data_IF_499987411517
#
_entry.id   IF_499987411517
#
_cell.length_a   1.000
_cell.length_b   1.000
_cell.length_c   1.000
_cell.angle_alpha   90.00
_cell.angle_beta   90.00
_cell.angle_gamma   90.00
#
_symmetry.space_group_name_H-M   'P 1'
#
loop_
_entity.id
_entity.type
_entity.pdbx_description
1 polymer ?
#
# COMPACT_ATOMS: atom_id res chain seq x y z
N UNK A 1 23.74 11.35 33.88
CA UNK A 1 22.98 11.42 32.69
C UNK A 1 22.88 13.31 33.02
N UNK A 2 23.35 13.68 31.90
CA UNK A 2 23.43 15.30 31.48
C UNK A 2 22.16 15.70 30.12
N UNK A 3 22.66 16.15 29.52
CA UNK A 3 21.61 16.52 28.31
C UNK A 3 22.01 15.62 27.33
N UNK A 4 20.88 14.92 26.48
CA UNK A 4 20.96 14.03 25.58
C UNK A 4 20.42 14.29 24.57
N UNK A 5 20.82 14.11 23.44
CA UNK A 5 20.30 14.49 22.25
C UNK A 5 20.13 13.55 21.55
N UNK A 6 18.66 12.92 21.07
CA UNK A 6 18.10 11.69 20.85
C UNK A 6 18.07 11.98 18.67
N UNK A 7 18.72 11.41 18.26
CA UNK A 7 18.98 10.87 16.65
C UNK A 7 18.03 10.14 16.25
N UNK A 8 17.47 9.85 15.00
CA UNK A 8 17.44 8.76 14.16
C UNK A 8 16.88 8.98 13.08
N UNK A 9 17.00 8.23 11.78
CA UNK A 9 17.10 8.03 10.50
C UNK A 9 15.51 7.93 10.30
N UNK A 10 15.13 8.57 9.17
CA UNK A 10 13.68 8.51 8.57
C UNK A 10 14.02 8.81 7.44
N UNK A 11 13.27 8.06 6.67
CA UNK A 11 12.71 8.28 5.29
C UNK A 11 11.42 8.24 4.70
N UNK A 12 10.88 9.29 3.49
CA UNK A 12 9.35 9.59 3.10
C UNK A 12 9.83 9.67 2.05
N UNK A 13 8.68 9.69 1.17
CA UNK A 13 8.64 9.78 -0.27
C UNK A 13 8.67 11.41 -0.73
N UNK A 14 9.09 11.46 -1.79
CA UNK A 14 9.08 12.91 -2.70
C UNK A 14 8.51 13.05 -4.12
N UNK A 15 8.14 13.88 -4.65
CA UNK A 15 8.33 13.87 -5.88
C UNK A 15 9.20 14.35 -6.75
N UNK A 16 10.25 13.27 -7.48
CA UNK A 16 10.78 13.53 -8.32
C UNK A 16 10.96 15.08 -8.95
N UNK A 17 12.40 15.79 -8.99
CA UNK A 17 12.33 17.03 -10.25
C UNK A 17 12.01 16.57 -11.42
N UNK A 18 10.94 16.09 -12.31
CA UNK A 18 11.20 15.72 -13.60
C UNK A 18 10.31 16.63 -14.14
N UNK A 19 10.32 16.70 -15.88
CA UNK A 19 9.41 17.45 -16.43
C UNK A 19 8.18 16.98 -16.30
N UNK A 20 7.23 17.04 -16.18
CA UNK A 20 5.51 16.69 -16.00
C UNK A 20 5.19 15.89 -17.18
N UNK A 21 5.98 15.94 -18.68
CA UNK A 21 5.85 14.93 -19.42
C UNK A 21 6.51 13.15 -19.07
N UNK A 22 7.99 13.72 -18.35
CA UNK A 22 8.16 12.31 -18.07
C UNK A 22 7.41 11.96 -16.91
N UNK A 23 6.87 12.09 -15.92
CA UNK A 23 6.22 12.17 -14.89
C UNK A 23 4.64 11.32 -15.21
N UNK A 24 4.27 11.84 -16.52
CA UNK A 24 3.00 11.06 -16.91
C UNK A 24 3.42 9.97 -17.43
N UNK A 25 4.53 9.75 -18.53
CA UNK A 25 4.97 8.96 -19.31
C UNK A 25 5.50 7.70 -18.17
N UNK A 26 6.15 7.93 -17.09
CA UNK A 26 6.33 6.98 -15.82
C UNK A 26 4.81 6.37 -15.31
N UNK A 27 3.94 7.65 -14.70
CA UNK A 27 3.04 7.48 -13.88
C UNK A 27 1.81 6.54 -14.35
N UNK A 28 2.03 6.94 -15.73
CA UNK A 28 0.90 5.73 -16.68
C UNK A 28 1.54 4.69 -17.21
N UNK A 29 2.55 4.44 -17.30
CA UNK A 29 3.43 3.40 -18.32
C UNK A 29 3.56 3.21 -19.84
N UNK A 30 3.46 4.40 -20.30
CA UNK A 30 3.08 5.39 -21.33
C UNK A 30 4.02 4.74 -22.10
N UNK A 31 3.95 4.05 -22.94
CA UNK A 31 5.02 4.12 -24.52
C UNK A 31 4.33 4.97 -25.53
N UNK A 32 3.80 4.87 -25.91
CA UNK A 32 3.52 5.79 -27.08
C UNK A 32 2.68 7.30 -26.56
N UNK A 33 3.68 8.04 -27.20
CA UNK A 33 2.69 9.57 -27.00
C UNK A 33 1.73 10.21 -27.53
N UNK A 34 1.74 9.62 -29.47
CA UNK A 34 0.99 10.34 -30.49
C UNK A 34 -0.29 10.45 -29.93
N UNK A 35 -0.71 9.12 -29.13
CA UNK A 35 -2.23 9.21 -28.90
C UNK A 35 -2.81 10.26 -28.11
N UNK A 36 -3.79 10.70 -27.97
CA UNK A 36 -4.56 11.38 -26.94
C UNK A 36 -4.29 10.77 -25.46
N UNK A 37 -4.69 11.38 -24.56
CA UNK A 37 -4.83 10.85 -23.22
C UNK A 37 -6.81 10.77 -23.23
N UNK A 38 -6.71 9.26 -22.83
CA UNK A 38 -7.85 8.51 -22.28
C UNK A 38 -8.52 9.27 -21.00
N UNK A 39 -10.11 10.00 -21.27
CA UNK A 39 -10.58 10.52 -19.66
C UNK A 39 -10.00 9.62 -18.59
N UNK A 40 -10.18 8.71 -18.78
CA UNK A 40 -10.14 7.56 -17.57
C UNK A 40 -8.35 8.10 -17.37
N UNK A 41 -7.15 8.67 -17.73
CA UNK A 41 -5.58 8.53 -17.37
C UNK A 41 -5.90 10.24 -17.11
N UNK A 42 -6.53 11.46 -17.96
CA UNK A 42 -6.58 12.26 -17.44
C UNK A 42 -7.18 12.67 -16.09
N UNK A 43 -8.09 11.86 -15.52
CA UNK A 43 -8.79 12.23 -14.42
C UNK A 43 -7.36 11.52 -12.96
N UNK A 44 -6.46 10.45 -13.36
CA UNK A 44 -5.32 9.84 -12.93
C UNK A 44 -4.76 10.67 -12.46
N UNK A 45 -4.34 11.49 -13.52
CA UNK A 45 -2.78 12.46 -13.64
C UNK A 45 -3.37 13.89 -12.76
N UNK A 46 -4.80 14.34 -12.60
CA UNK A 46 -5.28 15.24 -12.53
C UNK A 46 -5.61 15.27 -11.29
N UNK A 47 -5.49 14.21 -10.50
CA UNK A 47 -5.60 12.95 -8.76
C UNK A 47 -4.00 13.01 -8.38
N UNK A 48 -3.48 12.75 -9.10
CA UNK A 48 -2.00 13.03 -8.78
C UNK A 48 -1.45 13.90 -8.75
N UNK A 49 -1.36 15.01 -9.74
CA UNK A 49 -0.88 16.00 -9.82
C UNK A 49 -1.15 17.19 -8.87
N UNK A 50 -2.48 17.15 -8.80
CA UNK A 50 -3.55 18.50 -7.95
C UNK A 50 -2.65 18.20 -6.55
N UNK A 51 -2.53 19.95 -6.48
CA UNK A 51 -1.59 20.31 -5.05
C UNK A 51 -0.18 20.29 -5.41
N UNK A 52 0.43 20.08 -7.07
CA UNK A 52 1.82 19.82 -6.67
C UNK A 52 2.43 20.78 -7.43
N UNK A 53 3.64 21.59 -6.86
CA UNK A 53 4.10 22.88 -7.77
C UNK A 53 4.63 22.84 -8.44
N UNK A 54 5.11 23.48 -9.93
CA UNK A 54 5.37 23.40 -11.31
C UNK A 54 6.01 24.68 -11.73
N UNK A 55 7.66 24.48 -12.02
CA UNK A 55 8.28 25.25 -12.43
C UNK A 55 8.55 25.70 -13.97
N UNK A 56 7.95 27.12 -14.95
CA UNK A 56 7.98 26.96 -16.07
C UNK A 56 9.56 26.81 -16.56
N UNK A 57 9.92 26.53 -17.86
CA UNK A 57 11.38 26.69 -18.37
C UNK A 57 11.14 27.14 -19.76
N UNK A 58 10.19 27.55 -20.38
CA UNK A 58 9.96 28.20 -22.08
C UNK A 58 10.38 29.82 -21.70
N UNK A 59 10.79 30.14 -20.83
CA UNK A 59 11.35 31.53 -20.69
C UNK A 59 12.56 31.68 -20.13
N UNK A 60 13.86 31.88 -20.36
CA UNK A 60 15.23 31.42 -20.26
C UNK A 60 15.72 32.15 -19.20
N UNK A 61 14.90 33.80 -18.83
CA UNK A 61 15.34 34.88 -18.10
C UNK A 61 14.12 34.92 -16.84
N UNK A 62 13.23 33.60 -16.79
CA UNK A 62 12.46 33.79 -15.73
C UNK A 62 11.70 32.75 -15.23
N UNK A 63 11.92 31.93 -14.39
CA UNK A 63 11.24 30.57 -13.68
C UNK A 63 10.64 31.34 -12.95
N UNK A 64 9.45 30.92 -12.97
CA UNK A 64 8.03 31.24 -12.54
C UNK A 64 7.10 30.16 -11.85
N UNK A 65 6.96 29.93 -10.63
CA UNK A 65 6.44 28.42 -9.82
C UNK A 65 4.76 28.60 -9.81
N UNK A 66 4.41 28.12 -10.04
CA UNK A 66 2.92 27.85 -10.34
C UNK A 66 2.35 26.18 -9.50
N UNK A 67 0.89 26.32 -8.79
CA UNK A 67 0.29 25.52 -8.18
C UNK A 67 -0.72 24.67 -8.83
N UNK A 68 -0.54 23.55 -9.12
CA UNK A 68 -1.53 22.94 -10.07
C UNK A 68 -2.51 22.57 -9.54
N UNK A 69 -3.74 23.20 -10.07
CA UNK A 69 -4.96 23.02 -9.60
C UNK A 69 -5.99 22.01 -10.19
N UNK A 70 -5.45 21.70 -11.31
CA UNK A 70 -6.37 20.80 -12.28
C UNK A 70 -5.79 20.40 -13.44
N UNK A 71 -6.46 19.85 -14.58
CA UNK A 71 -6.01 19.83 -15.98
C UNK A 71 -7.06 20.02 -16.63
N UNK A 72 -6.87 20.34 -17.96
CA UNK A 72 -8.13 21.13 -19.18
C UNK A 72 -8.97 19.49 -19.40
N UNK A 73 -10.22 19.84 -19.48
CA UNK A 73 -10.65 18.53 -20.14
C UNK A 73 -10.86 18.30 -21.86
N UNK A 74 -10.10 19.19 -22.29
CA UNK A 74 -10.04 19.36 -23.44
C UNK A 74 -8.34 19.22 -24.28
N UNK A 75 -8.43 18.62 -25.20
CA UNK A 75 -6.56 18.91 -25.91
C UNK A 75 -6.12 20.59 -26.28
N UNK A 76 -4.88 20.52 -25.57
CA UNK A 76 -4.33 22.00 -25.93
C UNK A 76 -4.73 22.30 -27.25
N UNK A 77 -4.99 21.66 -28.07
CA UNK A 77 -5.22 21.79 -29.66
C UNK A 77 -6.11 23.02 -29.92
N UNK A 78 -7.16 22.27 -29.25
CA UNK A 78 -8.73 22.85 -29.05
C UNK A 78 -9.17 23.76 -28.15
N UNK A 79 -7.75 23.80 -27.17
CA UNK A 79 -8.49 24.83 -26.19
C UNK A 79 -7.62 26.52 -26.28
N UNK A 80 -8.85 26.68 -26.70
CA UNK A 80 -9.23 28.65 -26.79
C UNK A 80 -9.23 29.43 -25.67
N UNK A 81 -8.45 30.12 -25.02
CA UNK A 81 -8.65 31.09 -23.99
C UNK A 81 -8.55 32.41 -24.45
N UNK A 82 -8.95 33.57 -23.35
CA UNK A 82 -8.39 35.09 -23.84
C UNK A 82 -7.16 35.42 -23.09
N UNK A 83 -6.61 35.94 -23.96
CA UNK A 83 -5.08 36.42 -24.26
C UNK A 83 -4.83 37.62 -23.13
N UNK A 84 -5.93 38.56 -23.66
CA UNK A 84 -5.75 40.11 -23.16
C UNK A 84 -7.29 40.72 -22.87
N UNK A 85 -6.97 42.09 -22.44
CA UNK A 85 -8.63 42.13 -22.09
C UNK A 85 -8.64 42.98 -22.74
N UNK A 86 -8.88 42.95 -24.36
CA UNK A 86 -9.24 43.39 -25.49
C UNK A 86 -10.15 42.15 -25.97
N UNK A 87 -10.08 40.77 -25.42
CA UNK A 87 -10.89 39.79 -25.57
C UNK A 87 -10.66 38.92 -27.37
N UNK A 88 -9.47 39.40 -27.11
CA UNK A 88 -8.72 38.31 -28.36
C UNK A 88 -8.59 36.61 -27.95
N UNK A 89 -8.77 35.88 -28.73
CA UNK A 89 -9.01 34.19 -28.47
C UNK A 89 -8.00 33.72 -29.46
N UNK A 90 -6.79 33.05 -28.70
CA UNK A 90 -6.43 31.92 -29.61
C UNK A 90 -6.41 30.76 -28.93
N UNK A 91 -5.79 29.60 -29.34
CA UNK A 91 -5.23 28.45 -28.58
C UNK A 91 -3.83 28.61 -27.95
N UNK A 92 -3.93 27.39 -27.14
CA UNK A 92 -2.74 27.46 -26.13
C UNK A 92 -1.69 27.37 -27.40
N UNK A 93 -1.72 26.24 -28.12
CA UNK A 93 -0.54 25.98 -29.50
C UNK A 93 0.25 27.56 -29.80
N UNK A 94 -1.34 27.93 -30.46
CA UNK A 94 -1.10 29.60 -31.36
C UNK A 94 -0.09 30.23 -30.29
N UNK A 95 -0.35 30.42 -29.45
CA UNK A 95 0.26 31.65 -28.21
C UNK A 95 1.13 31.19 -27.85
N UNK A 96 1.98 30.01 -28.14
CA UNK A 96 3.50 29.48 -27.83
C UNK A 96 4.02 30.06 -28.94
N UNK A 97 3.65 29.35 -29.77
CA UNK A 97 4.02 29.60 -30.80
C UNK A 97 5.15 30.95 -31.51
N UNK A 98 3.50 32.35 -31.56
CA UNK A 98 3.78 33.88 -31.60
C UNK A 98 4.44 34.32 -30.51
N UNK A 99 3.94 34.16 -28.95
CA UNK A 99 4.42 34.58 -27.91
C UNK A 99 6.17 34.04 -27.67
N UNK A 100 6.37 33.26 -27.92
CA UNK A 100 6.96 32.20 -27.26
C UNK A 100 8.29 31.40 -28.68
N UNK A 101 8.20 31.33 -29.77
CA UNK A 101 8.57 30.97 -30.89
C UNK A 101 8.62 29.70 -30.50
N UNK A 102 7.71 28.96 -29.73
CA UNK A 102 7.77 27.79 -29.33
C UNK A 102 6.89 26.33 -29.57
N UNK A 103 7.36 25.36 -30.54
CA UNK A 103 6.86 24.30 -30.90
C UNK A 103 6.14 23.43 -30.59
N UNK A 104 4.75 22.94 -29.89
CA UNK A 104 4.98 22.12 -28.66
C UNK A 104 4.39 20.83 -29.47
N UNK A 105 4.81 19.14 -28.75
CA UNK A 105 5.04 18.46 -30.07
C UNK A 105 3.80 17.55 -28.97
N UNK A 106 3.24 17.96 -27.85
CA UNK A 106 2.23 16.96 -27.12
C UNK A 106 1.05 17.77 -27.60
N UNK A 107 0.95 17.90 -28.59
CA UNK A 107 -0.52 19.05 -29.00
C UNK A 107 -1.72 18.11 -29.08
N UNK A 108 -1.90 16.59 -28.51
CA UNK A 108 -3.37 15.97 -28.36
C UNK A 108 -3.29 16.32 -26.99
N UNK A 109 -2.26 16.22 -26.03
CA UNK A 109 -2.22 16.47 -24.48
C UNK A 109 -3.36 17.43 -24.19
N UNK A 110 -3.97 17.18 -22.94
CA UNK A 110 -4.57 18.37 -22.46
C UNK A 110 -3.48 19.60 -20.89
N UNK A 111 -3.75 20.68 -20.71
CA UNK A 111 -2.52 21.47 -20.11
C UNK A 111 -3.04 21.61 -18.61
N UNK A 112 -2.03 21.62 -18.32
CA UNK A 112 -2.37 21.86 -16.72
C UNK A 112 -2.87 23.34 -16.16
N UNK A 113 -3.81 23.34 -15.56
CA UNK A 113 -4.38 24.37 -15.02
C UNK A 113 -4.16 24.90 -13.58
N UNK A 114 -3.66 25.82 -13.46
CA UNK A 114 -3.44 26.69 -12.45
C UNK A 114 -4.11 27.95 -12.17
N UNK A 115 -3.75 29.31 -11.08
CA UNK A 115 -5.32 30.19 -10.90
C UNK A 115 -5.79 29.87 -10.46
N UNK A 116 -6.80 31.11 -10.46
CA UNK A 116 -7.95 30.80 -10.15
C UNK A 116 -9.48 30.63 -11.11
N UNK A 117 -10.60 30.64 -11.42
CA UNK A 117 -11.16 29.98 -12.14
C UNK A 117 -11.72 31.43 -12.80
N UNK A 118 -11.52 32.54 -12.02
CA UNK A 118 -12.28 33.67 -13.00
C UNK A 118 -10.76 33.96 -14.06
N UNK A 119 -9.71 33.82 -13.24
CA UNK A 119 -8.22 34.26 -14.44
C UNK A 119 -7.27 32.76 -14.21
N UNK A 120 -7.62 32.05 -14.79
CA UNK A 120 -7.35 30.39 -15.42
C UNK A 120 -5.77 30.69 -16.10
N UNK A 121 -4.86 30.02 -15.53
CA UNK A 121 -3.90 30.25 -16.37
C UNK A 121 -3.57 28.42 -16.76
N UNK A 122 -3.07 28.65 -18.52
CA UNK A 122 -3.04 26.92 -18.75
C UNK A 122 -1.69 26.71 -19.36
N UNK A 123 -0.85 26.00 -18.90
CA UNK A 123 0.76 25.63 -18.61
C UNK A 123 0.05 24.17 -19.44
N UNK A 124 0.87 24.21 -21.12
CA UNK A 124 1.40 22.69 -21.65
C UNK A 124 2.39 22.24 -20.62
N UNK A 125 2.05 20.78 -20.35
CA UNK A 125 3.25 20.40 -19.66
C UNK A 125 4.41 19.80 -20.09
N UNK A 126 4.69 20.05 -21.31
CA UNK A 126 5.75 19.89 -21.96
C UNK A 126 7.09 21.10 -21.33
N UNK A 127 6.36 22.11 -20.72
CA UNK A 127 7.26 23.62 -20.77
C UNK A 127 7.02 23.71 -19.14
N UNK A 128 6.61 22.44 -18.13
CA UNK A 128 6.49 22.39 -16.76
C UNK A 128 7.58 21.24 -16.03
N UNK A 129 8.22 21.73 -14.75
CA UNK A 129 9.20 20.55 -14.30
C UNK A 129 8.51 20.72 -13.33
N UNK A 130 8.80 19.82 -11.86
CA UNK A 130 7.96 18.96 -10.75
C UNK A 130 9.43 20.10 -10.02
N UNK A 131 8.88 20.73 -9.01
CA UNK A 131 9.82 21.66 -8.26
C UNK A 131 10.50 20.31 -7.07
N UNK A 132 11.89 20.48 -6.86
CA UNK A 132 12.10 19.64 -6.12
C UNK A 132 11.65 19.56 -4.54
N UNK A 133 12.06 18.62 -3.59
CA UNK A 133 11.22 18.85 -2.43
C UNK A 133 10.59 18.70 -1.93
N UNK A 134 9.35 18.47 -2.54
CA UNK A 134 8.03 18.33 -2.62
C UNK A 134 7.55 17.07 -2.06
N UNK A 135 6.54 16.77 -0.84
CA UNK A 135 6.60 15.12 -0.13
C UNK A 135 5.40 14.88 -0.91
N UNK A 136 5.55 13.44 -1.13
CA UNK A 136 4.27 13.23 -1.81
C UNK A 136 3.77 12.28 -0.13
N UNK A 137 2.05 12.77 -0.34
CA UNK A 137 2.07 12.76 0.88
C UNK A 137 0.33 11.87 0.67
N UNK A 138 0.41 10.87 -0.99
CA UNK A 138 -0.93 9.91 -0.87
C UNK A 138 -0.03 8.71 -0.82
N UNK A 139 -1.51 7.97 -0.50
CA UNK A 139 -0.92 6.44 -0.87
C UNK A 139 -0.14 6.02 -1.75
N UNK A 140 0.69 5.44 -1.29
CA UNK A 140 1.68 4.84 -2.36
C UNK A 140 0.91 3.41 -2.34
N UNK A 141 1.47 3.23 -3.98
CA UNK A 141 0.84 1.50 -4.50
C UNK A 141 2.04 0.36 -3.80
N UNK A 142 1.46 -0.90 -3.68
CA UNK A 142 2.33 -2.05 -3.12
C UNK A 142 3.89 -2.16 -3.58
N UNK A 143 3.77 -2.11 -4.76
CA UNK A 143 5.50 -2.28 -5.22
C UNK A 143 6.38 -1.21 -5.16
N UNK A 144 5.63 0.30 -4.51
CA UNK A 144 6.36 1.50 -4.12
C UNK A 144 6.65 1.51 -2.47
N UNK A 145 5.70 0.52 -1.84
CA UNK A 145 5.68 0.34 -0.29
C UNK A 145 6.47 -0.53 0.12
N UNK A 146 6.73 -1.70 -0.58
CA UNK A 146 7.68 -2.68 -0.82
C UNK A 146 9.22 -2.20 -1.28
N UNK A 147 9.02 -1.50 -2.00
CA UNK A 147 10.85 -0.66 -2.51
C UNK A 147 10.87 0.29 -1.22
N UNK A 148 10.28 1.08 -0.18
CA UNK A 148 10.31 2.07 0.84
C UNK A 148 10.68 0.56 1.64
N UNK A 149 9.90 -0.48 2.31
CA UNK A 149 10.14 -1.23 3.11
C UNK A 149 11.45 -1.90 3.33
N UNK A 150 12.21 -2.56 1.23
CA UNK A 150 13.11 -2.57 0.97
C UNK A 150 14.34 -1.39 1.04
N UNK A 151 14.27 -0.17 1.13
CA UNK A 151 15.62 0.60 1.33
C UNK A 151 15.58 0.94 2.50
N UNK A 152 14.77 0.74 3.51
CA UNK A 152 14.52 1.40 4.97
C UNK A 152 14.55 0.29 5.87
N UNK A 153 14.67 -0.74 5.91
CA UNK A 153 14.41 -1.91 6.49
C UNK A 153 16.01 -2.54 6.71
N UNK A 154 16.63 -1.80 7.72
CA UNK A 154 18.27 -1.74 7.87
C UNK A 154 18.20 -2.67 9.37
N UNK A 155 19.81 -3.60 9.16
CA UNK A 155 20.31 -4.36 10.44
C UNK A 155 20.59 -3.42 11.54
N UNK A 156 20.28 -3.76 12.68
CA UNK A 156 20.74 -3.05 13.51
C UNK A 156 22.33 -1.54 13.62
N UNK A 157 23.24 -2.99 13.25
CA UNK A 157 24.47 -2.67 12.94
C UNK A 157 24.72 -1.13 11.87
N UNK A 158 23.77 -1.58 11.02
CA UNK A 158 24.07 -0.60 9.43
C UNK A 158 23.44 0.73 10.14
N UNK A 159 22.06 0.24 10.70
CA UNK A 159 21.60 1.88 11.38
C UNK A 159 21.99 2.75 12.36
N UNK A 160 23.14 1.80 13.03
CA UNK A 160 23.89 2.32 14.17
C UNK A 160 24.75 3.27 13.58
N UNK A 161 25.39 2.40 12.18
CA UNK A 161 26.25 3.11 11.22
C UNK A 161 26.02 4.67 10.85
N UNK A 162 24.87 4.47 10.45
CA UNK A 162 24.32 5.54 9.74
C UNK A 162 23.62 6.92 10.54
N UNK A 163 23.28 6.63 11.70
CA UNK A 163 23.28 7.26 12.73
C UNK A 163 24.91 8.36 13.56
N UNK A 164 25.58 7.21 13.48
CA UNK A 164 27.31 8.02 13.78
C UNK A 164 27.55 8.94 12.73
N UNK A 165 27.23 9.00 11.27
CA UNK A 165 27.54 10.10 10.12
C UNK A 165 26.82 11.24 10.23
N UNK A 166 26.35 11.37 11.53
CA UNK A 166 26.11 12.82 11.63
C UNK A 166 26.72 13.90 11.73
N UNK A 167 26.65 14.64 10.72
CA UNK A 167 27.68 15.87 10.53
C UNK A 167 27.53 16.85 11.46
N UNK A 168 29.06 17.17 11.93
CA UNK A 168 29.23 19.00 12.92
C UNK A 168 28.07 20.23 12.60
N UNK A 169 27.41 20.78 13.25
CA UNK A 169 26.45 21.46 13.11
C UNK A 169 27.18 22.83 13.75
N UNK A 170 27.67 23.62 12.41
CA UNK A 170 28.43 24.73 12.57
C UNK A 170 27.72 26.14 13.72
N UNK A 171 26.10 26.15 13.59
CA UNK A 171 24.87 27.14 14.56
C UNK A 171 25.56 26.47 15.86
N UNK A 172 25.42 25.25 16.19
CA UNK A 172 25.61 24.45 17.23
C UNK A 172 26.79 25.35 17.99
N UNK A 173 28.28 24.98 17.72
CA UNK A 173 29.17 25.36 17.87
C UNK A 173 29.17 27.02 18.01
N UNK A 174 28.64 27.58 17.61
CA UNK A 174 28.68 29.22 18.02
C UNK A 174 27.66 29.40 19.04
N UNK A 175 26.67 28.51 19.75
CA UNK A 175 26.51 28.46 21.01
C UNK A 175 27.25 27.81 22.42
N UNK A 176 28.34 27.35 21.87
CA UNK A 176 29.02 26.87 23.02
C UNK A 176 28.72 25.23 23.09
N UNK A 177 27.81 24.34 22.27
CA UNK A 177 27.13 23.56 22.67
C UNK A 177 27.87 22.63 21.42
N UNK A 178 28.79 21.61 22.11
CA UNK A 178 28.89 20.21 21.85
C UNK A 178 28.72 19.28 21.67
N UNK A 179 28.43 18.39 21.09
CA UNK A 179 27.85 17.19 20.85
C UNK A 179 28.77 16.05 21.06
N UNK A 180 28.95 15.21 21.54
CA UNK A 180 29.51 14.29 21.44
C UNK A 180 29.39 12.87 19.94
N UNK A 181 29.97 12.31 19.34
CA UNK A 181 29.67 11.52 18.21
C UNK A 181 29.59 10.41 18.91
N UNK A 182 29.65 9.74 20.30
CA UNK A 182 29.73 8.67 19.92
C UNK A 182 28.14 8.28 21.08
N UNK A 183 27.55 7.11 20.95
CA UNK A 183 26.33 6.96 21.33
C UNK A 183 26.85 6.13 23.27
N UNK A 184 25.48 6.48 23.64
CA UNK A 184 25.31 6.44 24.81
C UNK A 184 25.23 5.11 25.37
N UNK A 185 26.05 4.58 26.20
CA UNK A 185 26.52 3.44 26.67
C UNK A 185 25.34 3.07 27.84
N UNK A 186 24.14 2.18 28.14
CA UNK A 186 23.24 2.33 29.30
C UNK A 186 23.15 0.81 29.12
N UNK A 187 23.63 0.64 31.01
CA UNK A 187 23.17 -0.97 31.18
C UNK A 187 22.07 -0.86 31.22
N UNK A 188 21.53 -2.49 30.39
CA UNK A 188 20.44 -3.00 30.03
C UNK A 188 20.55 -4.56 31.00
N UNK A 189 19.81 -5.07 31.38
CA UNK A 189 19.15 -6.40 31.80
C UNK A 189 18.28 -7.41 31.08
N UNK A 190 18.59 -8.31 30.85
CA UNK A 190 17.33 -9.51 29.74
C UNK A 190 17.18 -10.02 30.99
N UNK A 191 15.69 -10.18 31.09
CA UNK A 191 14.90 -10.93 32.13
C UNK A 191 14.95 -12.49 31.25
N UNK A 192 15.01 -13.07 32.64
CA UNK A 192 14.65 -14.50 31.69
C UNK A 192 12.95 -14.67 31.17
N UNK A 193 12.82 -15.44 30.46
CA UNK A 193 11.27 -15.67 30.15
C UNK A 193 10.87 -16.78 30.93
N UNK A 194 9.28 -16.54 31.15
CA UNK A 194 8.49 -16.89 31.73
C UNK A 194 8.29 -18.56 31.17
N UNK A 195 8.25 -19.53 31.84
CA UNK A 195 7.68 -20.50 31.65
C UNK A 195 6.70 -20.87 31.23
N UNK A 196 6.43 -21.20 29.95
CA UNK A 196 4.81 -21.67 29.10
C UNK A 196 4.56 -22.75 29.55
N UNK A 197 3.11 -23.15 30.81
CA UNK A 197 3.04 -24.56 30.26
C UNK A 197 1.52 -24.86 29.24
N UNK A 198 1.55 -26.15 29.09
CA UNK A 198 0.84 -26.93 28.00
C UNK A 198 0.03 -28.16 28.72
N UNK A 199 -1.26 -28.74 28.27
CA UNK A 199 -1.43 -29.64 28.33
C UNK A 199 -0.77 -30.67 28.45
N UNK A 200 -1.05 -31.68 29.78
CA UNK A 200 -0.56 -32.95 30.65
C UNK A 200 0.01 -33.60 29.06
N UNK A 201 -1.36 -34.44 28.50
CA UNK A 201 -1.02 -35.27 27.68
C UNK A 201 -0.22 -35.11 26.10
N UNK A 202 0.59 -33.47 26.05
CA UNK A 202 1.46 -33.17 24.87
C UNK A 202 2.71 -34.05 25.33
N UNK A 203 3.21 -34.58 24.27
CA UNK A 203 5.00 -34.98 24.47
C UNK A 203 5.53 -33.41 25.59
N UNK A 204 5.42 -32.58 24.91
CA UNK A 204 6.18 -31.23 25.73
C UNK A 204 5.18 -30.36 26.74
N UNK A 205 5.70 -30.46 27.80
CA UNK A 205 4.19 -30.06 28.82
C UNK A 205 4.78 -28.44 29.37
N UNK A 206 5.94 -28.04 28.93
CA UNK A 206 6.57 -26.99 29.36
C UNK A 206 7.78 -25.98 28.23
N UNK A 207 7.51 -25.00 27.56
CA UNK A 207 8.26 -24.27 27.10
C UNK A 207 8.90 -23.10 27.59
N UNK A 208 9.97 -22.89 27.53
CA UNK A 208 10.57 -21.53 27.75
C UNK A 208 11.33 -21.03 26.30
N UNK A 209 10.35 -20.18 26.24
CA UNK A 209 10.65 -19.43 24.75
C UNK A 209 12.01 -18.78 24.64
N UNK A 210 12.38 -18.70 23.46
CA UNK A 210 13.48 -18.45 22.91
C UNK A 210 13.70 -16.98 22.28
N UNK A 211 14.50 -15.95 22.70
CA UNK A 211 14.11 -15.04 22.08
C UNK A 211 12.70 -14.25 21.55
N UNK A 212 12.23 -14.41 22.79
CA UNK A 212 10.48 -14.26 22.45
C UNK A 212 9.82 -15.15 21.35
N UNK A 213 10.39 -16.30 21.07
CA UNK A 213 9.68 -17.21 20.10
C UNK A 213 9.38 -18.19 20.54
N UNK A 214 8.68 -18.98 20.14
CA UNK A 214 8.30 -20.23 20.41
C UNK A 214 7.26 -20.82 19.87
N UNK A 215 6.92 -22.72 19.35
CA UNK A 215 5.58 -22.89 18.21
C UNK A 215 5.10 -24.01 19.19
N UNK A 216 4.18 -24.80 18.41
CA UNK A 216 3.42 -25.60 19.14
C UNK A 216 4.04 -27.05 18.39
N UNK A 217 4.89 -27.10 18.12
CA UNK A 217 5.28 -28.34 17.81
C UNK A 217 5.33 -29.29 19.25
N UNK A 218 4.83 -30.71 19.09
CA UNK A 218 4.84 -31.43 20.52
C UNK A 218 3.80 -31.02 21.55
N UNK A 219 3.39 -30.16 21.89
CA UNK A 219 2.33 -28.98 22.51
C UNK A 219 0.98 -29.69 21.93
N UNK A 220 -0.05 -29.69 23.75
CA UNK A 220 -1.11 -29.22 23.50
C UNK A 220 -1.48 -28.21 24.24
N UNK A 221 -2.72 -27.71 23.52
CA UNK A 221 -3.81 -26.21 24.55
C UNK A 221 -4.04 -27.26 25.48
N UNK A 222 -3.92 -26.22 26.70
CA UNK A 222 -4.44 -26.90 27.97
C UNK A 222 -6.18 -26.65 27.96
N UNK A 223 -6.81 -25.70 27.07
CA UNK A 223 -8.18 -25.97 26.96
C UNK A 223 -8.30 -26.10 25.31
N UNK A 224 -8.53 -27.23 25.18
CA UNK A 224 -8.94 -27.39 23.39
C UNK A 224 -10.19 -27.67 23.41
N UNK A 225 -11.40 -26.93 22.00
CA UNK A 225 -11.90 -26.78 21.73
C UNK A 225 -12.88 -28.21 21.48
N UNK A 226 -13.58 -28.03 21.53
CA UNK A 226 -14.31 -29.42 21.04
C UNK A 226 -15.51 -28.97 19.94
N UNK A 227 -15.30 -29.26 18.27
CA UNK A 227 -16.11 -29.05 17.15
C UNK A 227 -16.59 -30.41 16.69
N UNK A 228 -17.53 -31.39 17.12
CA UNK A 228 -18.58 -32.01 16.49
C UNK A 228 -19.13 -31.81 14.84
N UNK A 229 -19.27 -30.63 14.90
CA UNK A 229 -20.43 -30.20 13.59
C UNK A 229 -19.58 -29.29 12.93
N UNK A 230 -18.72 -29.71 11.53
CA UNK A 230 -18.56 -28.86 10.66
C UNK A 230 -18.59 -28.89 9.69
N UNK A 231 -18.65 -28.14 8.37
CA UNK A 231 -19.14 -27.90 7.01
C UNK A 231 -17.82 -27.14 6.12
N UNK A 232 -17.32 -27.51 4.88
CA UNK A 232 -16.79 -26.62 4.31
C UNK A 232 -17.65 -26.47 2.87
N UNK A 233 -17.16 -25.20 2.32
CA UNK A 233 -17.36 -24.63 0.52
C UNK A 233 -16.29 -24.29 0.14
N UNK A 234 -16.32 -24.65 -0.86
CA UNK A 234 -15.24 -23.78 -1.83
C UNK A 234 -15.68 -23.43 -2.88
N UNK A 235 -15.17 -22.19 -2.84
CA UNK A 235 -15.78 -21.02 -4.19
C UNK A 235 -14.59 -20.63 -5.11
N UNK A 236 -13.62 -21.69 -4.86
CA UNK A 236 -12.18 -21.76 -5.48
C UNK A 236 -12.12 -22.51 -7.05
N UNK A 237 -11.26 -22.60 -7.92
CA UNK A 237 -11.32 -23.48 -8.76
C UNK A 237 -9.96 -24.81 -8.64
N UNK A 238 -10.00 -24.90 -7.20
CA UNK A 238 -9.46 -25.68 -6.76
C UNK A 238 -9.92 -27.08 -6.68
N UNK A 239 -9.16 -28.15 -6.90
CA UNK A 239 -10.08 -29.73 -7.14
C UNK A 239 -10.47 -30.25 -6.07
N UNK A 240 -12.15 -30.78 -5.94
CA UNK A 240 -12.33 -31.14 -4.74
C UNK A 240 -11.51 -31.85 -3.69
N UNK A 241 -10.31 -32.89 -4.41
CA UNK A 241 -9.84 -33.23 -3.59
C UNK A 241 -8.77 -32.55 -2.78
N UNK A 242 -8.36 -31.60 -3.66
CA UNK A 242 -7.43 -30.50 -2.70
C UNK A 242 -8.00 -30.39 -1.68
N UNK A 243 -9.17 -29.67 -1.93
CA UNK A 243 -10.01 -29.14 -0.68
C UNK A 243 -10.40 -30.07 0.30
N UNK A 244 -10.25 -31.35 0.38
CA UNK A 244 -10.63 -32.81 1.18
C UNK A 244 -9.14 -32.94 1.91
N UNK A 245 -8.62 -32.81 1.22
CA UNK A 245 -7.00 -32.87 1.82
C UNK A 245 -6.71 -31.95 2.40
N UNK A 246 -7.28 -30.68 2.01
CA UNK A 246 -6.69 -29.36 3.49
C UNK A 246 -7.35 -29.58 4.56
N UNK A 247 -8.76 -30.02 4.00
CA UNK A 247 -9.79 -30.17 5.59
C UNK A 247 -9.08 -31.10 6.17
N UNK A 248 -8.93 -32.43 5.92
CA UNK A 248 -8.19 -33.80 6.52
C UNK A 248 -6.93 -33.32 7.30
N UNK A 249 -5.88 -32.68 6.89
CA UNK A 249 -4.76 -31.69 7.23
C UNK A 249 -5.30 -30.57 8.62
N UNK A 250 -5.95 -30.00 8.10
CA UNK A 250 -6.50 -28.76 8.93
C UNK A 250 -6.91 -29.74 10.47
N UNK A 251 -7.99 -30.66 10.38
CA UNK A 251 -8.57 -31.37 11.49
C UNK A 251 -8.04 -32.06 12.11
N UNK A 252 -6.28 -32.62 11.25
CA UNK A 252 -5.53 -33.63 12.14
C UNK A 252 -4.65 -32.73 12.55
N UNK A 253 -4.25 -31.52 12.57
CA UNK A 253 -3.70 -30.44 13.09
C UNK A 253 -4.31 -30.25 14.67
N UNK A 254 -5.37 -29.63 14.34
CA UNK A 254 -6.30 -29.26 15.65
C UNK A 254 -6.71 -30.40 16.75
N UNK A 255 -6.41 -31.32 15.82
CA UNK A 255 -6.40 -32.79 17.24
C UNK A 255 -5.16 -33.22 17.98
N UNK A 256 -4.35 -32.61 17.32
CA UNK A 256 -2.79 -33.08 17.23
C UNK A 256 -2.26 -31.83 18.50
N UNK A 257 -2.90 -31.06 18.50
CA UNK A 257 -2.52 -29.68 18.85
C UNK A 257 -3.77 -29.33 20.50
N UNK A 258 -4.60 -31.00 20.26
CA UNK A 258 -5.09 -30.63 21.57
C UNK A 258 -6.68 -30.56 21.37
N UNK A 259 -7.39 -30.01 20.57
CA UNK A 259 -8.66 -29.73 19.82
C UNK A 259 -9.07 -31.16 19.61
N UNK A 260 -10.41 -31.43 19.78
CA UNK A 260 -11.67 -32.63 19.76
C UNK A 260 -12.51 -31.89 18.44
N UNK A 261 -11.85 -32.17 17.37
CA UNK A 261 -12.62 -32.05 15.79
C UNK A 261 -12.64 -33.42 15.64
N UNK A 262 -13.99 -33.54 15.23
CA UNK A 262 -14.77 -34.48 14.33
C UNK A 262 -14.04 -34.93 12.85
N UNK A 263 -13.27 -35.87 12.77
CA UNK A 263 -12.43 -36.22 11.28
C UNK A 263 -13.29 -35.96 10.26
N UNK A 264 -14.64 -36.57 10.43
CA UNK A 264 -15.64 -36.26 9.40
C UNK A 264 -16.68 -35.13 9.01
N UNK A 265 -17.15 -34.18 7.89
CA UNK A 265 -17.70 -32.94 8.18
C UNK A 265 -19.47 -33.37 8.21
N UNK A 266 -20.29 -32.44 8.66
CA UNK A 266 -21.29 -32.80 8.84
C UNK A 266 -22.05 -33.11 7.75
N UNK A 267 -21.50 -32.43 6.72
CA UNK A 267 -22.00 -32.53 5.09
C UNK A 267 -21.14 -32.89 4.21
N UNK A 268 -20.99 -33.14 3.02
CA UNK A 268 -19.93 -33.66 2.11
C UNK A 268 -19.56 -32.08 1.50
N UNK A 269 -18.21 -31.78 1.17
CA UNK A 269 -17.50 -30.65 1.19
C UNK A 269 -18.12 -30.19 -0.58
N UNK A 270 -18.77 -29.01 -0.50
CA UNK A 270 -19.49 -28.47 -2.13
C UNK A 270 -18.34 -27.60 -2.22
N UNK A 271 -18.29 -28.03 -3.78
CA UNK A 271 -17.74 -26.55 -4.71
C UNK A 271 -18.69 -25.88 -5.66
N UNK A 272 -18.23 -24.50 -5.64
CA UNK A 272 -19.48 -23.88 -5.69
C UNK A 272 -19.01 -22.64 -6.45
N UNK A 273 -19.20 -21.81 -7.91
CA UNK A 273 -18.68 -20.32 -8.65
C UNK A 273 -18.79 -19.08 -7.61
N UNK A 274 -17.97 -18.92 -7.47
CA UNK A 274 -18.12 -17.24 -6.83
C UNK A 274 -19.33 -16.86 -7.23
N UNK A 275 -19.93 -16.74 -8.65
CA UNK A 275 -20.92 -16.07 -8.85
C UNK A 275 -22.06 -16.57 -7.75
N UNK A 276 -22.64 -17.59 -7.05
CA UNK A 276 -23.37 -18.24 -6.89
C UNK A 276 -23.37 -18.44 -5.15
N UNK A 277 -22.41 -17.54 -4.21
CA UNK A 277 -21.83 -17.65 -3.37
C UNK A 277 -22.93 -17.72 -2.50
N UNK A 278 -24.26 -16.95 -2.29
CA UNK A 278 -25.44 -16.89 -1.72
C UNK A 278 -26.30 -18.08 -1.74
N UNK A 279 -26.40 -18.80 -2.85
CA UNK A 279 -27.38 -19.84 -3.32
C UNK A 279 -26.24 -21.14 -2.71
N UNK A 280 -25.35 -21.43 -2.27
CA UNK A 280 -24.77 -22.47 -2.20
C UNK A 280 -24.44 -22.29 -0.40
N UNK A 281 -24.55 -20.75 0.43
CA UNK A 281 -24.12 -20.95 1.33
C UNK A 281 -25.52 -21.28 1.98
N UNK A 282 -26.84 -21.16 0.99
CA UNK A 282 -28.24 -21.40 1.97
C UNK A 282 -28.19 -23.05 1.76
N UNK A 283 -28.00 -23.45 0.32
CA UNK A 283 -28.33 -25.19 0.25
C UNK A 283 -27.01 -25.32 1.50
N UNK A 284 -25.93 -25.08 1.63
CA UNK A 284 -25.25 -25.95 3.03
C UNK A 284 -25.77 -25.95 4.07
N UNK A 285 -26.58 -24.44 4.66
CA UNK A 285 -27.53 -24.07 5.58
C UNK A 285 -28.61 -24.96 5.78
N UNK A 286 -29.09 -25.33 4.49
CA UNK A 286 -30.60 -25.90 4.66
C UNK A 286 -30.09 -27.78 4.94
N UNK A 287 -28.72 -28.22 4.35
CA UNK A 287 -28.32 -29.65 4.57
C UNK A 287 -28.06 -30.01 5.60
N UNK A 288 -27.49 -28.75 6.14
CA UNK A 288 -26.14 -28.96 7.73
C UNK A 288 -27.70 -28.79 8.81
N UNK A 289 -28.77 -27.78 8.42
CA UNK A 289 -29.92 -28.39 9.07
C UNK A 289 -30.61 -29.15 9.75
N UNK A 290 -31.33 -30.01 8.18
CA UNK A 290 -31.48 -31.18 8.25
C UNK A 290 -30.92 -32.51 8.79
N UNK A 291 -29.20 -32.45 8.39
CA UNK A 291 -28.85 -33.19 9.56
C UNK A 291 -28.77 -33.06 11.07
N UNK A 292 -28.70 -32.39 11.47
CA UNK A 292 -28.58 -31.76 12.85
C UNK A 292 -29.97 -31.81 13.47
N UNK A 293 -31.54 -31.90 12.64
CA UNK A 293 -32.26 -32.18 13.53
C UNK A 293 -32.57 -33.13 13.42
N UNK A 294 -32.46 -34.29 12.85
CA UNK A 294 -31.69 -35.75 12.44
C UNK A 294 -30.99 -36.39 14.17
N UNK A 295 -30.18 -35.44 14.39
CA UNK A 295 -29.59 -36.17 15.68
C UNK A 295 -30.20 -35.68 17.09
N UNK A 296 -31.53 -34.87 17.46
CA UNK A 296 -31.81 -34.50 18.55
C UNK A 296 -31.49 -33.49 18.85
N UNK A 297 -31.78 -32.79 19.91
CA UNK A 297 -31.65 -31.24 20.80
C UNK A 297 -30.37 -30.75 20.03
N UNK A 298 -30.73 -29.21 19.95
CA UNK A 298 -30.08 -28.33 20.37
C UNK A 298 -28.35 -28.13 19.32
N UNK A 299 -27.85 -29.12 18.58
CA UNK A 299 -26.92 -28.82 17.84
C UNK A 299 -27.09 -27.97 16.65
N UNK A 300 -25.93 -27.20 17.28
CA UNK A 300 -25.66 -26.03 15.59
C UNK A 300 -24.21 -26.51 15.07
N UNK A 301 -24.33 -25.77 13.69
CA UNK A 301 -23.26 -25.81 13.04
C UNK A 301 -22.51 -24.67 13.65
N UNK A 302 -21.10 -25.75 14.11
CA UNK A 302 -19.79 -24.76 15.00
C UNK A 302 -19.14 -24.31 14.57
N UNK A 303 -18.74 -24.79 13.33
CA UNK A 303 -17.18 -24.30 12.43
C UNK A 303 -17.85 -24.44 10.42
N UNK A 304 -18.08 -23.15 9.67
CA UNK A 304 -17.90 -23.28 8.35
C UNK A 304 -16.89 -22.93 8.07
N UNK A 305 -15.93 -23.68 6.93
CA UNK A 305 -14.72 -23.28 6.22
C UNK A 305 -15.03 -22.87 5.08
N UNK A 306 -14.70 -21.56 4.92
CA UNK A 306 -14.93 -21.11 3.64
C UNK A 306 -13.78 -20.62 2.55
N UNK A 307 -13.72 -21.57 1.40
CA UNK A 307 -12.32 -21.00 0.31
C UNK A 307 -12.93 -20.73 -0.38
N UNK A 308 -11.74 -19.21 -0.59
CA UNK A 308 -11.72 -18.13 -1.57
C UNK A 308 -10.92 -18.46 -1.91
N UNK A 309 -10.68 -18.36 -3.82
CA UNK A 309 -9.45 -18.01 -3.92
C UNK A 309 -9.52 -16.20 -4.53
N UNK A 310 -8.96 -15.38 -4.27
CA UNK A 310 -8.27 -13.99 -4.81
C UNK A 310 -7.95 -14.09 -6.05
N UNK A 311 -8.24 -13.79 -7.17
CA UNK A 311 -8.26 -13.98 -8.37
C UNK A 311 -7.36 -12.33 -8.44
#
# INVERSE_FOLDING_TARGET
MGLSLNIDISATSFFKPVTVVQFVLEFLNLRDTSRPLTDRDRVKIKKALRGVRVETNHQEDQIRRYKITGITPVPMSQLIFPVDERGTRMSVVHYFMQRYNYNLQYTSWPCLQSGSDARPVYLPMEVCKIVEGQRYSKKLNDKQVTNILRATCQRPQQREQSIREYAEDKFAQEFGINVCSDLVSVPARVLPPPMLRYHDSGKEKTCAPSVGQWNMINKKMINGGIIDNWACVSFSRMRPEEVHRFCCDLIQMCNMTGMSVNPRPLVDNRSASPNHIENALRDVYRRTTEMLSKQGHEKQLQLLIIYVCHV
#
